data_IF_433390225475
#
_entry.id   IF_433390225475
#
_cell.length_a   1.000
_cell.length_b   1.000
_cell.length_c   1.000
_cell.angle_alpha   90.00
_cell.angle_beta   90.00
_cell.angle_gamma   90.00
#
_symmetry.space_group_name_H-M   'P 1'
#
loop_
_entity.id
_entity.type
_entity.pdbx_description
1 polymer ?
#
# COMPACT_ATOMS: atom_id res chain seq x y z
N UNK A 1 -0.83 -1.66 17.90
CA UNK A 1 -1.51 -0.71 16.82
C UNK A 1 -1.02 -1.69 16.06
N UNK A 2 -1.87 -1.92 15.16
CA UNK A 2 -1.55 -3.08 13.83
C UNK A 2 -1.56 -1.43 12.95
N UNK A 3 -0.57 -1.55 12.26
CA UNK A 3 -0.07 -0.84 10.84
C UNK A 3 -0.42 -1.45 9.44
N UNK A 4 -1.66 -1.39 9.22
CA UNK A 4 -2.42 -2.14 8.17
C UNK A 4 -1.63 -2.17 7.04
N UNK A 5 -1.21 -1.02 6.39
CA UNK A 5 -0.30 -0.58 5.47
C UNK A 5 1.15 -1.82 5.75
N UNK A 6 1.58 -1.43 6.46
CA UNK A 6 2.82 -2.16 7.28
C UNK A 6 2.81 -3.84 6.88
N UNK A 7 1.75 -4.08 7.47
CA UNK A 7 1.31 -5.52 7.14
C UNK A 7 1.06 -6.09 6.16
N UNK A 8 0.25 -5.67 5.26
CA UNK A 8 -0.73 -5.84 4.02
C UNK A 8 0.53 -5.77 3.22
N UNK A 9 1.02 -4.64 2.58
CA UNK A 9 2.23 -3.73 1.70
C UNK A 9 3.50 -4.27 1.88
N UNK A 10 4.45 -5.63 1.00
CA UNK A 10 5.35 -5.85 1.40
C UNK A 10 7.24 -4.86 0.95
N UNK A 11 6.16 -4.10 0.12
CA UNK A 11 7.19 -2.92 -0.54
C UNK A 11 7.55 -1.84 0.82
N UNK A 12 6.29 -1.01 1.47
CA UNK A 12 6.01 -0.36 2.68
C UNK A 12 7.16 -0.87 3.58
N UNK A 13 6.67 -2.53 3.73
CA UNK A 13 7.48 -3.46 4.64
C UNK A 13 9.01 -3.38 4.68
N UNK A 14 9.70 -3.13 3.44
CA UNK A 14 10.81 -3.21 3.06
C UNK A 14 11.82 -2.24 3.76
N UNK A 15 11.14 -0.76 3.12
CA UNK A 15 11.09 -0.15 3.41
C UNK A 15 11.11 0.71 5.01
N UNK A 16 10.44 0.59 5.59
CA UNK A 16 10.09 0.70 6.77
C UNK A 16 11.19 -0.32 7.73
N UNK A 17 11.77 -1.07 7.20
CA UNK A 17 12.81 -2.03 7.58
C UNK A 17 14.21 -2.04 7.52
N UNK A 18 14.69 -1.23 6.37
CA UNK A 18 15.50 -0.51 5.70
C UNK A 18 15.86 0.70 6.28
N UNK A 19 14.58 1.60 6.67
CA UNK A 19 15.05 2.59 7.53
C UNK A 19 15.71 2.85 8.60
N UNK A 20 16.73 3.14 9.06
CA UNK A 20 16.96 3.53 10.62
C UNK A 20 16.15 4.55 11.43
N UNK A 21 15.80 4.47 12.59
CA UNK A 21 14.54 4.70 13.40
C UNK A 21 14.38 6.51 12.72
N UNK A 22 15.95 7.33 12.93
CA UNK A 22 15.01 8.71 12.74
C UNK A 22 14.43 8.77 11.03
N UNK A 23 14.88 8.43 9.75
CA UNK A 23 14.12 8.48 8.91
C UNK A 23 12.57 7.95 8.58
N UNK A 24 12.60 6.89 9.23
CA UNK A 24 11.32 6.33 9.23
C UNK A 24 9.97 7.09 9.29
N UNK A 25 10.10 8.40 9.18
CA UNK A 25 9.29 9.80 9.68
C UNK A 25 8.38 10.00 7.84
N UNK A 26 9.61 9.60 6.97
CA UNK A 26 8.92 10.04 5.66
C UNK A 26 9.83 8.85 5.20
N UNK A 27 8.44 8.32 3.79
CA UNK A 27 8.82 7.78 2.98
C UNK A 27 8.28 8.13 1.81
N UNK A 28 9.43 8.15 0.69
CA UNK A 28 9.15 8.91 -0.64
C UNK A 28 8.67 8.20 -2.19
N UNK A 29 7.28 8.47 -1.80
CA UNK A 29 6.81 7.43 -2.88
C UNK A 29 6.38 7.63 -4.68
N UNK A 30 6.90 8.95 -4.68
CA UNK A 30 6.48 10.18 -6.11
C UNK A 30 6.91 9.48 -7.03
N UNK A 31 7.87 8.89 -7.22
CA UNK A 31 8.42 8.55 -8.58
C UNK A 31 8.49 7.69 -9.20
N UNK A 32 7.37 6.35 -8.38
CA UNK A 32 7.58 4.79 -8.32
C UNK A 32 6.03 4.63 -8.57
N UNK A 33 5.09 5.14 -7.93
CA UNK A 33 3.85 4.83 -7.66
C UNK A 33 2.86 5.29 -9.00
N UNK A 34 2.11 3.80 -9.66
CA UNK A 34 1.64 3.91 -11.53
C UNK A 34 0.35 4.68 -10.91
N UNK A 35 -0.06 5.81 -11.43
CA UNK A 35 -1.24 6.19 -10.76
C UNK A 35 -1.76 7.07 -9.82
N UNK A 36 -0.37 7.81 -9.43
CA UNK A 36 0.30 8.88 -8.34
C UNK A 36 -0.30 8.53 -6.83
N UNK A 37 -0.42 9.39 -6.68
CA UNK A 37 -1.70 9.87 -5.30
C UNK A 37 -2.80 9.41 -4.85
N UNK A 38 -3.82 9.04 -6.05
CA UNK A 38 -5.29 8.89 -6.60
C UNK A 38 -5.15 7.45 -5.69
N UNK A 39 -3.91 6.30 -6.69
CA UNK A 39 -3.98 5.19 -6.93
C UNK A 39 -3.37 4.42 -5.23
N UNK A 40 -2.48 5.31 -4.98
CA UNK A 40 -2.08 4.79 -3.37
C UNK A 40 -3.38 5.11 -2.67
N UNK A 41 -4.24 6.18 -2.57
CA UNK A 41 -5.44 6.53 -1.34
C UNK A 41 -6.22 5.61 -1.86
N UNK A 42 -6.28 4.60 -2.81
CA UNK A 42 -7.23 3.53 -2.81
C UNK A 42 -6.88 2.42 -2.27
N UNK A 43 -5.43 2.14 -2.23
CA UNK A 43 -4.88 0.69 -1.90
C UNK A 43 -4.67 1.26 -0.41
N UNK A 44 -4.63 2.11 0.21
CA UNK A 44 -4.63 2.52 1.32
C UNK A 44 -6.07 2.22 1.90
N UNK A 45 -6.87 2.60 1.36
CA UNK A 45 -8.42 2.56 1.68
C UNK A 45 -8.71 1.12 1.84
N UNK A 46 -8.39 0.15 0.85
CA UNK A 46 -8.01 -1.01 0.93
C UNK A 46 -7.74 -1.48 2.16
N UNK A 47 -6.03 -1.30 2.83
CA UNK A 47 -5.66 -1.93 3.51
C UNK A 47 -6.50 -1.69 4.78
N UNK A 48 -6.90 -0.60 5.03
CA UNK A 48 -7.45 0.16 5.95
C UNK A 48 -8.80 -0.72 6.47
N UNK A 49 -9.52 -1.92 5.41
CA UNK A 49 -10.65 -1.83 5.23
C UNK A 49 -11.93 -0.73 5.11
N UNK A 50 -11.48 -0.24 4.74
CA UNK A 50 -12.68 1.21 4.24
C UNK A 50 -13.05 0.82 2.36
N UNK A 51 -14.56 0.72 3.07
CA UNK A 51 -15.56 0.57 1.80
C UNK A 51 -14.95 1.40 0.62
N UNK A 52 -14.73 0.84 -0.49
CA UNK A 52 -14.98 2.00 -1.94
C UNK A 52 -15.43 1.49 -2.73
N UNK A 53 -15.91 1.93 -3.66
CA UNK A 53 -16.22 1.75 -5.26
C UNK A 53 -15.31 0.89 -6.03
N UNK A 54 -15.06 -0.08 -6.32
CA UNK A 54 -14.16 -0.72 -7.39
C UNK A 54 -15.22 -0.61 -8.95
N UNK A 55 -14.53 0.25 -9.48
CA UNK A 55 -15.21 0.47 -11.38
C UNK A 55 -14.36 0.39 -12.03
N UNK A 56 -15.06 -0.19 -13.59
CA UNK A 56 -14.28 -0.05 -14.78
C UNK A 56 -12.78 0.96 -14.65
N UNK A 57 -13.36 1.89 -14.52
CA UNK A 57 -12.27 3.37 -14.41
C UNK A 57 -10.99 2.84 -13.60
N UNK A 58 -11.39 2.04 -12.21
CA UNK A 58 -9.85 2.43 -11.16
C UNK A 58 -9.24 1.25 -11.04
N UNK A 59 -10.51 -0.57 -11.35
CA UNK A 59 -9.80 -1.77 -11.14
C UNK A 59 -8.54 -1.54 -11.93
N UNK A 60 -8.26 -0.74 -12.86
CA UNK A 60 -6.93 -1.22 -13.90
C UNK A 60 -5.70 -0.64 -13.01
N UNK A 61 -5.35 0.85 -12.61
CA UNK A 61 -4.74 1.60 -11.81
C UNK A 61 -4.62 1.11 -10.39
N UNK A 62 -6.06 0.22 -9.58
CA UNK A 62 -5.97 -0.66 -8.38
C UNK A 62 -5.04 -1.77 -8.24
N UNK A 63 -5.03 -2.31 -9.38
CA UNK A 63 -4.99 -4.03 -10.03
C UNK A 63 -2.67 -3.54 -9.86
N UNK A 64 -2.55 -2.19 -10.71
CA UNK A 64 -1.15 -2.07 -11.01
C UNK A 64 -0.49 -1.63 -9.82
N UNK A 65 -0.75 -0.07 -8.83
CA UNK A 65 -0.35 0.01 -7.23
C UNK A 65 -0.14 -1.07 -6.46
N UNK A 66 -1.51 -2.01 -6.58
CA UNK A 66 -1.06 -3.33 -5.61
C UNK A 66 -0.25 -4.13 -5.81
N UNK A 67 -0.19 -4.13 -6.63
CA UNK A 67 1.47 -5.40 -7.69
C UNK A 67 2.64 -4.42 -7.42
N UNK A 68 2.52 -2.91 -7.59
CA UNK A 68 3.64 -2.30 -7.43
C UNK A 68 3.99 -2.49 -5.64
N UNK A 69 2.98 -2.08 -5.12
CA UNK A 69 3.13 -2.43 -3.56
C UNK A 69 3.91 -3.68 -3.13
N UNK A 70 3.39 -4.83 -3.58
CA UNK A 70 3.48 -5.80 -3.23
C UNK A 70 2.45 -6.48 -2.10
N UNK A 71 0.92 -5.55 -2.68
CA UNK A 71 0.19 -6.54 -1.62
C UNK A 71 -0.27 -7.44 -1.92
N UNK A 72 -0.07 -8.90 -0.97
CA UNK A 72 -0.54 -10.23 -0.91
C UNK A 72 -1.02 -10.08 0.39
N UNK A 73 -2.19 -11.35 0.11
CA UNK A 73 -2.90 -11.51 1.03
C UNK A 73 -1.90 -12.27 2.07
N UNK A 74 -1.13 -12.72 1.70
CA UNK A 74 0.05 -13.64 2.54
C UNK A 74 0.21 -13.14 4.10
N UNK A 75 0.41 -11.89 3.77
CA UNK A 75 0.52 -11.05 4.65
C UNK A 75 -0.49 -10.18 5.75
N UNK A 76 -1.86 -10.79 5.29
CA UNK A 76 -3.15 -10.65 5.95
C UNK A 76 -3.02 -12.14 7.18
N UNK A 77 -2.72 -11.61 8.09
CA UNK A 77 -2.22 -13.08 9.49
C UNK A 77 -3.92 -13.34 9.53
N UNK A 78 -4.48 -14.54 8.57
CA UNK A 78 -5.28 -15.30 8.65
C UNK A 78 -5.90 -15.11 10.40
N UNK A 79 -7.03 -15.47 10.32
CA UNK A 79 -8.07 -15.57 11.74
C UNK A 79 -7.62 -16.86 12.21
#
# INVERSE_FOLDING_TARGET
>A
MQFPLVSKCGYIRKLVSESNDADVCFIDLSDDIPGGAEAFELAAKFCYGINFEINVENIAMLRCVAEFLEMTEDYAVGN
#
